data_IF_144039219804
#
_entry.id   IF_144039219804
#
_cell.length_a   1.000
_cell.length_b   1.000
_cell.length_c   1.000
_cell.angle_alpha   90.00
_cell.angle_beta   90.00
_cell.angle_gamma   90.00
#
_symmetry.space_group_name_H-M   'P 1'
#
loop_
_entity.id
_entity.type
_entity.pdbx_description
1 polymer ?
#
# COMPACT_ATOMS: atom_id res chain seq x y z
N UNK A 1 9.72 -8.42 -29.43
CA UNK A 1 8.59 -8.36 -28.68
C UNK A 1 7.72 -7.10 -29.21
N UNK A 2 6.90 -7.24 -29.11
CA UNK A 2 5.87 -6.14 -30.03
C UNK A 2 5.66 -5.16 -28.72
N UNK A 3 6.14 -3.89 -28.34
CA UNK A 3 5.85 -2.86 -27.45
C UNK A 3 4.47 -2.42 -27.48
N UNK A 4 3.93 -2.30 -26.49
CA UNK A 4 2.20 -1.40 -26.40
C UNK A 4 2.43 -0.69 -25.68
N UNK A 5 2.11 1.03 -26.37
CA UNK A 5 2.22 2.17 -25.61
C UNK A 5 0.78 2.75 -25.48
N UNK A 6 0.57 3.27 -24.26
CA UNK A 6 -0.78 3.46 -23.78
C UNK A 6 -1.03 4.84 -23.46
N UNK A 7 -1.42 5.90 -24.00
CA UNK A 7 -1.99 7.04 -23.45
C UNK A 7 -2.64 6.83 -22.66
N UNK A 8 -2.49 7.15 -21.03
CA UNK A 8 -3.42 7.36 -19.79
C UNK A 8 -4.38 8.80 -19.68
N UNK A 9 -5.83 8.13 -19.56
CA UNK A 9 -6.29 9.51 -19.93
C UNK A 9 -7.12 9.13 -18.07
N UNK A 10 -7.58 8.13 -18.12
CA UNK A 10 -7.81 8.12 -16.41
C UNK A 10 -7.82 6.44 -15.52
N UNK A 11 -6.99 6.73 -14.52
CA UNK A 11 -7.09 5.34 -13.33
C UNK A 11 -8.13 5.53 -12.59
N UNK A 12 -8.10 4.04 -12.20
CA UNK A 12 -9.17 4.05 -10.93
C UNK A 12 -8.50 2.14 -10.56
N UNK A 13 -9.27 2.55 -9.24
CA UNK A 13 -8.93 1.10 -8.53
C UNK A 13 -10.16 0.50 -8.30
N UNK A 14 -9.87 -1.00 -7.81
CA UNK A 14 -11.22 -2.01 -7.49
C UNK A 14 -10.46 -3.28 -6.79
N UNK A 15 -11.13 -3.60 -5.64
CA UNK A 15 -11.00 -5.09 -4.93
C UNK A 15 -11.73 -5.95 -5.82
N UNK A 16 -10.72 -6.82 -5.76
CA UNK A 16 -11.34 -8.46 -6.44
C UNK A 16 -10.50 -9.42 -5.98
N UNK A 17 -11.41 -10.37 -6.21
CA UNK A 17 -10.66 -11.88 -5.68
C UNK A 17 -9.46 -12.10 -6.46
N UNK A 18 -8.66 -13.02 -5.70
CA UNK A 18 -7.65 -13.19 -6.54
C UNK A 18 -7.47 -14.14 -7.82
N UNK A 19 -7.04 -13.72 -8.94
CA UNK A 19 -7.24 -14.48 -10.25
C UNK A 19 -5.51 -15.07 -10.19
N UNK A 20 -6.17 -15.48 -11.79
CA UNK A 20 -4.19 -16.61 -11.81
C UNK A 20 -3.10 -15.70 -11.80
N UNK A 21 -3.12 -14.19 -12.43
CA UNK A 21 -2.40 -13.13 -12.48
C UNK A 21 -1.86 -13.00 -11.01
N UNK A 22 -2.77 -12.68 -10.29
CA UNK A 22 -2.31 -12.27 -8.96
C UNK A 22 -1.77 -13.41 -8.12
N UNK A 23 -2.08 -14.47 -8.21
CA UNK A 23 -1.63 -15.64 -7.43
C UNK A 23 -0.20 -15.86 -8.06
N UNK A 24 0.40 -15.78 -9.36
CA UNK A 24 1.51 -15.16 -9.54
C UNK A 24 2.53 -14.53 -8.68
N UNK A 25 1.79 -13.75 -8.23
CA UNK A 25 2.25 -12.86 -7.89
C UNK A 25 2.44 -13.38 -6.54
N UNK A 26 1.22 -13.04 -5.77
CA UNK A 26 1.11 -13.56 -4.38
C UNK A 26 0.21 -14.28 -4.36
N UNK A 27 -0.36 -15.99 -3.39
CA UNK A 27 -0.56 -16.78 -3.35
C UNK A 27 -1.83 -16.75 -2.27
N UNK A 28 -1.57 -16.35 -1.33
CA UNK A 28 -1.73 -15.68 0.13
C UNK A 28 -3.19 -15.24 0.12
N UNK A 29 -3.30 -13.90 -0.75
CA UNK A 29 -4.86 -13.17 -0.59
C UNK A 29 -5.83 -13.90 -0.96
N UNK A 30 -6.83 -13.39 -0.57
CA UNK A 30 -8.07 -14.04 -0.75
C UNK A 30 -8.54 -12.46 -2.10
N UNK A 31 -8.20 -11.53 -1.33
CA UNK A 31 -8.77 -10.49 -2.11
C UNK A 31 -7.71 -9.11 -2.13
N UNK A 32 -7.54 -8.92 -3.52
CA UNK A 32 -6.43 -7.77 -4.07
C UNK A 32 -6.65 -6.63 -4.65
N UNK A 33 -6.12 -5.79 -4.37
CA UNK A 33 -6.34 -4.54 -5.31
C UNK A 33 -5.64 -4.28 -6.71
N UNK A 34 -6.85 -3.98 -7.68
CA UNK A 34 -6.13 -4.02 -9.03
C UNK A 34 -6.40 -2.81 -9.23
N UNK A 35 -5.51 -1.92 -10.00
CA UNK A 35 -5.49 -1.11 -11.05
C UNK A 35 -5.94 -0.90 -12.31
N UNK A 36 -7.02 -0.11 -12.88
CA UNK A 36 -7.15 0.02 -14.01
C UNK A 36 -6.97 1.08 -14.59
N UNK A 37 -5.97 1.01 -15.82
CA UNK A 37 -5.65 2.46 -16.52
C UNK A 37 -6.77 1.89 -17.73
N UNK A 38 -7.45 3.62 -18.01
CA UNK A 38 -8.34 3.58 -18.95
C UNK A 38 -7.04 4.40 -20.07
N UNK A 39 -7.39 4.22 -21.27
CA UNK A 39 -6.25 4.62 -22.41
C UNK A 39 -6.78 4.55 -23.61
N UNK A 40 -5.68 5.37 -24.61
CA UNK A 40 -5.91 5.23 -26.25
C UNK A 40 -4.46 4.85 -26.53
N UNK A 41 -4.69 3.96 -27.73
CA UNK A 41 -3.34 3.25 -28.25
C UNK A 41 -2.75 4.57 -29.46
N UNK A 42 -1.72 3.82 -29.79
CA UNK A 42 -1.56 5.00 -30.85
C UNK A 42 -2.21 4.97 -31.98
N UNK A 43 -3.08 3.56 -32.08
CA UNK A 43 -3.54 3.43 -33.49
C UNK A 43 -5.15 4.15 -32.98
N UNK A 44 -5.42 4.78 -31.91
CA UNK A 44 -6.71 5.73 -31.54
C UNK A 44 -7.91 4.45 -30.77
N UNK A 45 -7.18 3.21 -30.83
CA UNK A 45 -7.96 2.52 -29.74
C UNK A 45 -8.34 2.34 -28.76
N UNK A 46 -9.58 2.61 -28.09
CA UNK A 46 -9.70 2.44 -26.57
C UNK A 46 -9.17 1.17 -25.99
N UNK A 47 -8.56 1.54 -24.82
CA UNK A 47 -7.95 -0.02 -24.20
C UNK A 47 -8.21 0.56 -22.45
N UNK A 48 -7.91 -0.70 -22.07
CA UNK A 48 -8.46 -1.02 -20.19
C UNK A 48 -7.07 -1.73 -20.47
N UNK A 49 -6.34 -1.57 -19.17
CA UNK A 49 -5.19 -2.37 -18.77
C UNK A 49 -4.95 -2.71 -17.28
N UNK A 50 -5.46 -3.69 -16.60
CA UNK A 50 -5.28 -4.22 -15.38
C UNK A 50 -4.27 -4.60 -14.94
N UNK A 51 -3.83 -3.46 -13.87
CA UNK A 51 -2.38 -3.86 -13.48
C UNK A 51 -2.59 -4.61 -12.34
N UNK A 52 -1.71 -5.57 -11.90
CA UNK A 52 -1.56 -6.83 -10.58
C UNK A 52 -0.43 -6.65 -10.00
N UNK A 53 -0.52 -6.82 -8.42
CA UNK A 53 0.56 -6.94 -7.69
C UNK A 53 0.84 -5.34 -7.31
N UNK A 54 0.09 -4.70 -7.24
CA UNK A 54 0.82 -3.25 -6.69
C UNK A 54 0.04 -2.95 -5.52
N UNK A 55 0.41 -3.07 -4.61
CA UNK A 55 0.04 -3.02 -3.15
C UNK A 55 0.11 -1.59 -2.40
N UNK A 56 -1.08 -1.16 -1.59
CA UNK A 56 -0.68 -0.02 -0.97
C UNK A 56 0.19 0.06 0.15
N UNK A 57 0.94 0.94 0.07
CA UNK A 57 1.65 1.24 1.69
C UNK A 57 1.23 2.26 2.27
N UNK A 58 2.41 2.71 3.60
CA UNK A 58 2.69 3.65 4.03
C UNK A 58 3.79 3.03 4.94
N UNK A 59 4.43 4.74 5.31
CA UNK A 59 6.04 5.10 5.82
C UNK A 59 5.81 5.23 6.97
N UNK A 60 6.68 4.73 8.27
CA UNK A 60 6.52 4.82 9.07
C UNK A 60 8.22 5.45 9.52
N UNK A 61 8.18 6.65 10.06
CA UNK A 61 9.65 7.22 10.70
C UNK A 61 9.83 7.16 11.87
N UNK A 62 11.25 6.59 12.78
CA UNK A 62 11.36 6.75 13.65
C UNK A 62 12.84 7.39 13.98
N UNK A 63 12.78 7.76 15.49
CA UNK A 63 13.72 9.02 15.67
C UNK A 63 14.87 7.87 16.22
N UNK A 64 14.78 6.52 16.27
CA UNK A 64 15.55 5.97 17.36
C UNK A 64 16.02 4.85 15.96
N UNK A 65 16.80 4.11 16.12
CA UNK A 65 17.23 2.82 15.19
C UNK A 65 16.57 1.61 15.37
N UNK A 66 15.76 1.28 14.27
CA UNK A 66 15.13 0.38 13.64
C UNK A 66 15.40 -0.96 13.99
N UNK A 67 15.14 -1.77 15.15
CA UNK A 67 15.08 -2.97 15.51
C UNK A 67 14.27 -4.11 14.57
N UNK A 68 14.99 -5.40 14.45
CA UNK A 68 13.63 -5.98 13.85
C UNK A 68 12.65 -6.43 14.99
N UNK A 69 13.17 -6.43 16.21
CA UNK A 69 12.29 -6.32 17.06
C UNK A 69 10.95 -5.47 17.31
N UNK A 70 11.40 -4.12 17.00
CA UNK A 70 9.98 -3.21 16.43
C UNK A 70 9.46 -3.80 15.62
N UNK A 71 9.58 -3.62 14.62
CA UNK A 71 9.08 -4.57 13.35
C UNK A 71 8.04 -5.71 13.74
N UNK A 72 8.43 -6.40 13.86
CA UNK A 72 8.14 -7.95 14.92
C UNK A 72 6.74 -7.05 15.71
N UNK A 73 6.89 -6.20 16.81
CA UNK A 73 5.92 -5.73 17.36
C UNK A 73 5.09 -5.01 17.11
N UNK A 74 5.18 -4.22 15.87
CA UNK A 74 4.43 -3.31 15.27
C UNK A 74 3.27 -4.01 14.66
N UNK A 75 3.69 -4.93 13.52
CA UNK A 75 2.99 -5.99 13.24
C UNK A 75 2.24 -6.71 14.09
N UNK A 76 2.34 -7.01 15.26
CA UNK A 76 1.37 -7.36 16.09
C UNK A 76 0.60 -6.33 16.64
N UNK A 77 0.49 -5.39 16.62
CA UNK A 77 -0.05 -4.36 17.40
C UNK A 77 -0.83 -3.52 16.23
N UNK A 78 -0.56 -3.61 14.86
CA UNK A 78 -1.03 -3.43 13.69
C UNK A 78 -2.30 -4.46 13.58
N UNK A 79 -2.05 -6.11 13.59
CA UNK A 79 -2.72 -7.00 13.14
C UNK A 79 -3.77 -6.98 14.11
N UNK A 80 -3.58 -6.72 15.92
CA UNK A 80 -4.58 -6.75 16.30
C UNK A 80 -5.52 -5.46 16.36
N UNK A 81 -5.04 -4.77 16.16
CA UNK A 81 -6.38 -3.26 15.31
C UNK A 81 -6.82 -3.54 14.54
N UNK A 82 -6.17 -4.13 13.32
CA UNK A 82 -7.31 -4.62 11.97
C UNK A 82 -7.90 -5.74 12.75
N UNK A 83 -8.41 -6.78 13.59
CA UNK A 83 -9.15 -7.65 13.79
C UNK A 83 -10.08 -6.80 14.88
N UNK A 84 -9.78 -5.60 15.66
CA UNK A 84 -10.26 -4.91 16.13
C UNK A 84 -11.46 -4.39 15.37
N UNK A 85 -10.69 -3.55 14.06
CA UNK A 85 -11.49 -3.09 13.28
C UNK A 85 -12.93 -3.80 12.33
N UNK A 86 -12.61 -4.96 12.32
CA UNK A 86 -13.46 -6.13 11.76
C UNK A 86 -14.59 -6.84 12.49
N UNK A 87 -14.58 -6.23 13.93
CA UNK A 87 -15.50 -6.54 14.84
C UNK A 87 -16.97 -5.80 14.14
N UNK A 88 -16.81 -5.71 13.48
CA UNK A 88 -18.00 -4.87 12.90
C UNK A 88 -18.34 -5.14 11.12
N UNK A 89 -17.54 -5.55 10.77
CA UNK A 89 -18.07 -5.84 9.32
C UNK A 89 -17.36 -7.33 9.06
N UNK A 90 -18.73 -7.83 8.68
CA UNK A 90 -18.80 -9.31 7.79
C UNK A 90 -17.63 -9.98 6.38
N UNK A 91 -17.23 -8.29 6.73
CA UNK A 91 -16.42 -8.78 4.55
C UNK A 91 -15.06 -8.65 5.20
N UNK A 92 -14.55 -9.70 4.63
CA UNK A 92 -12.89 -9.94 3.95
C UNK A 92 -12.14 -9.73 4.92
N UNK A 93 -11.30 -10.45 5.45
CA UNK A 93 -10.30 -10.59 6.50
C UNK A 93 -8.96 -9.48 6.20
N UNK A 94 -9.13 -8.34 6.94
CA UNK A 94 -8.34 -7.13 6.90
C UNK A 94 -7.11 -8.23 6.86
N UNK A 95 -6.15 -8.38 6.22
CA UNK A 95 -4.87 -8.93 6.47
C UNK A 95 -3.76 -7.76 5.99
N UNK A 96 -2.26 -7.56 6.96
CA UNK A 96 -1.61 -7.36 6.21
C UNK A 96 -0.76 -8.17 5.26
N UNK A 97 0.05 -7.10 4.38
CA UNK A 97 0.87 -7.67 3.28
C UNK A 97 1.92 -8.52 4.05
N UNK A 98 2.72 -6.93 4.02
CA UNK A 98 4.17 -7.29 4.44
C UNK A 98 4.98 -5.81 5.06
N UNK A 99 5.85 -6.25 5.77
CA UNK A 99 6.58 -4.88 6.59
C UNK A 99 7.97 -5.22 5.89
N UNK A 100 8.57 -4.04 6.10
CA UNK A 100 9.70 -3.91 5.44
C UNK A 100 10.34 -2.93 5.85
N UNK A 101 11.65 -2.82 6.09
CA UNK A 101 12.49 -1.43 6.63
C UNK A 101 13.50 -1.11 5.49
N UNK A 102 12.98 0.17 5.22
CA UNK A 102 13.93 1.56 3.91
C UNK A 102 14.70 2.44 4.38
N UNK A 103 15.46 2.54 4.09
CA UNK A 103 16.70 3.49 4.08
C UNK A 103 16.22 4.82 2.97
N UNK A 104 15.50 5.66 3.92
CA UNK A 104 14.93 6.70 3.23
C UNK A 104 15.82 8.14 4.04
N UNK A 105 15.14 9.51 3.26
CA UNK A 105 15.30 10.76 3.49
C UNK A 105 14.00 11.74 3.78
N UNK A 106 13.60 12.04 5.18
CA UNK A 106 12.52 12.92 4.90
C UNK A 106 12.40 14.09 4.10
N UNK A 107 11.95 14.60 3.35
CA UNK A 107 11.52 15.87 2.50
C UNK A 107 11.73 17.10 3.60
N UNK A 108 11.11 17.04 4.51
CA UNK A 108 10.44 17.94 5.46
C UNK A 108 11.92 18.48 6.58
N UNK A 109 12.56 19.20 6.77
CA UNK A 109 13.92 20.00 7.19
C UNK A 109 14.88 19.47 6.71
N UNK A 110 15.82 19.72 7.40
CA UNK A 110 17.26 19.70 6.96
C UNK A 110 18.07 18.51 8.01
N UNK A 111 17.95 17.34 6.92
CA UNK A 111 18.62 16.04 7.43
C UNK A 111 19.82 15.86 6.79
N UNK A 112 21.09 15.03 7.24
CA UNK A 112 22.03 15.10 6.89
C UNK A 112 22.46 13.92 6.72
N UNK A 113 21.97 13.34 6.84
CA UNK A 113 22.06 11.64 6.95
C UNK A 113 20.88 10.92 6.79
N UNK A 114 21.12 9.81 6.17
CA UNK A 114 19.98 8.86 5.73
C UNK A 114 19.24 8.46 7.08
N UNK A 115 17.86 7.81 7.14
CA UNK A 115 17.42 7.36 8.18
C UNK A 115 16.28 5.77 7.93
N UNK A 116 16.00 5.08 8.86
CA UNK A 116 15.50 3.82 8.72
C UNK A 116 14.36 4.82 8.40
N UNK A 117 13.20 3.89 8.08
CA UNK A 117 12.02 3.56 8.14
C UNK A 117 11.09 2.61 7.82
N UNK A 118 10.29 2.28 8.27
CA UNK A 118 9.65 1.14 8.24
C UNK A 118 8.10 1.57 7.31
N UNK A 119 8.36 0.25 5.93
CA UNK A 119 7.11 0.09 5.05
C UNK A 119 6.11 -0.74 5.16
N UNK A 120 4.88 -0.45 5.54
CA UNK A 120 4.08 -0.92 5.98
C UNK A 120 2.71 -0.73 4.87
N UNK A 121 2.85 -2.61 3.89
CA UNK A 121 1.69 -2.84 2.83
C UNK A 121 0.78 -3.52 3.33
N UNK A 122 -0.14 -3.18 2.90
CA UNK A 122 -1.44 -3.74 2.76
C UNK A 122 -2.25 -4.34 1.67
N UNK A 123 -3.16 -4.97 2.02
CA UNK A 123 -4.27 -5.60 0.71
C UNK A 123 -5.13 -5.12 0.16
N UNK A 124 -5.53 -3.97 0.88
CA UNK A 124 -6.50 -3.12 0.61
C UNK A 124 -6.63 -1.57 0.91
N UNK A 125 -6.24 -0.60 0.29
CA UNK A 125 -6.62 1.31 0.18
C UNK A 125 -7.27 1.33 1.28
N UNK A 126 -8.72 0.99 1.48
CA UNK A 126 -9.66 1.33 2.60
C UNK A 126 -9.04 1.01 3.99
N UNK A 127 -8.63 -0.16 4.25
CA UNK A 127 -7.58 -0.44 5.47
C UNK A 127 -6.72 0.12 5.68
N UNK A 128 -5.46 0.35 5.03
CA UNK A 128 -4.29 1.62 5.07
C UNK A 128 -4.90 3.30 5.72
N UNK A 129 -6.40 3.84 4.92
CA UNK A 129 -6.91 4.67 5.47
C UNK A 129 -7.30 4.86 6.75
N UNK A 130 -7.83 3.87 7.33
CA UNK A 130 -8.53 4.05 8.61
C UNK A 130 -7.37 3.76 9.46
N UNK A 131 -6.20 2.83 9.34
CA UNK A 131 -5.53 2.90 10.65
C UNK A 131 -4.65 3.60 10.45
N UNK A 132 -3.88 4.25 9.06
CA UNK A 132 -3.69 5.96 8.98
C UNK A 132 -4.25 7.22 10.10
N UNK A 133 -5.76 6.86 9.70
CA UNK A 133 -6.49 7.68 11.21
C UNK A 133 -6.39 7.51 12.31
N UNK A 134 -6.66 6.38 13.09
CA UNK A 134 -6.22 5.86 14.28
C UNK A 134 -4.82 5.98 14.61
N UNK A 135 -3.88 5.78 13.89
CA UNK A 135 -2.25 5.95 14.22
C UNK A 135 -1.99 7.86 14.31
N UNK A 136 -2.29 8.40 13.26
CA UNK A 136 -2.54 9.57 13.49
C UNK A 136 -3.14 10.77 14.58
N UNK A 137 -4.41 9.39 15.12
CA UNK A 137 -5.20 10.29 16.48
C UNK A 137 -4.46 9.71 17.78
N UNK A 138 -3.88 8.69 17.81
CA UNK A 138 -2.91 7.90 18.71
C UNK A 138 -1.90 8.32 18.78
N UNK A 139 -0.70 8.42 18.05
CA UNK A 139 0.60 8.51 18.17
C UNK A 139 0.68 10.04 17.20
N UNK A 140 0.46 11.32 17.48
CA UNK A 140 0.83 13.05 17.20
C UNK A 140 1.78 13.09 17.06
N UNK A 141 3.30 11.94 16.98
CA UNK A 141 4.56 12.61 17.32
C UNK A 141 5.22 11.88 16.17
N UNK A 142 4.80 11.23 15.41
CA UNK A 142 5.06 10.17 14.32
C UNK A 142 5.00 10.83 12.89
N UNK A 143 5.53 11.29 12.19
CA UNK A 143 6.28 11.07 10.70
C UNK A 143 5.27 10.12 9.65
N UNK A 144 4.44 10.28 9.05
CA UNK A 144 3.45 9.77 8.19
C UNK A 144 3.71 10.09 6.46
N UNK A 145 3.99 9.30 6.20
CA UNK A 145 3.83 9.37 4.33
C UNK A 145 2.37 9.09 3.74
N UNK A 146 1.72 10.19 3.80
CA UNK A 146 0.05 9.25 3.19
C UNK A 146 0.38 9.84 1.43
N UNK A 147 0.32 8.99 0.97
CA UNK A 147 0.27 9.39 -0.54
C UNK A 147 -0.95 7.87 -1.26
N UNK A 148 -2.46 8.94 -1.59
CA UNK A 148 -3.04 8.10 -2.34
C UNK A 148 -3.14 7.28 -3.28
N UNK A 149 -3.22 5.81 -3.18
CA UNK A 149 -2.71 5.00 -3.56
C UNK A 149 -2.50 4.82 -5.22
N UNK A 150 -3.42 5.41 -5.89
CA UNK A 150 -3.15 6.01 -7.81
C UNK A 150 -1.81 6.41 -7.69
N UNK A 151 -1.55 7.21 -6.67
CA UNK A 151 -0.57 8.59 -7.07
C UNK A 151 1.19 7.85 -6.32
N UNK A 152 0.80 6.72 -5.35
CA UNK A 152 1.79 5.80 -5.48
C UNK A 152 2.43 5.02 -6.23
N UNK A 153 1.82 5.08 -7.34
CA UNK A 153 2.25 4.06 -8.65
C UNK A 153 2.50 4.70 -10.08
N UNK A 154 2.33 6.04 -10.16
CA UNK A 154 2.90 7.29 -10.87
C UNK A 154 4.21 7.24 -10.81
#
# INVERSE_FOLDING_TARGET
MSNVTIRNVFCDFYIDKSNIFSKQIDTSADHVPIIRIFGILESGQKCCVHVHGVFPYFLIGFDTDVSQQLVNELDSVINGLLEGLNFGCNREKCSLYKTEIIKAKSIYGYHKNVAEFIKVSFFSPYHRNKLVCIIHTLLHFIFYIFIPYIIQTT
#
